data_IF_850263508094
#
_entry.id   IF_850263508094
#
_cell.length_a   1.000
_cell.length_b   1.000
_cell.length_c   1.000
_cell.angle_alpha   90.00
_cell.angle_beta   90.00
_cell.angle_gamma   90.00
#
_symmetry.space_group_name_H-M   'P 1'
#
loop_
_entity.id
_entity.type
_entity.pdbx_description
1 polymer ?
#
# COMPACT_ATOMS: atom_id res chain seq x y z
N UNK A 1 34.83 -23.86 3.60
CA UNK A 1 34.31 -22.75 3.49
C UNK A 1 32.94 -22.57 2.19
N UNK A 2 31.71 -22.08 2.47
CA UNK A 2 30.64 -21.39 1.15
C UNK A 2 30.22 -20.65 1.46
N UNK A 3 28.93 -19.88 1.04
CA UNK A 3 28.17 -19.28 0.50
C UNK A 3 27.66 -18.42 2.08
N UNK A 4 27.73 -19.64 3.35
CA UNK A 4 27.59 -18.67 4.58
C UNK A 4 28.90 -17.87 4.69
N UNK A 5 30.14 -17.66 4.51
CA UNK A 5 31.37 -16.93 4.43
C UNK A 5 31.55 -15.82 3.88
N UNK A 6 30.62 -15.48 2.24
CA UNK A 6 31.05 -13.93 2.13
C UNK A 6 30.26 -13.21 2.87
N UNK A 7 31.08 -12.00 2.74
CA UNK A 7 30.94 -10.74 3.54
C UNK A 7 30.39 -9.41 2.31
N UNK A 8 30.14 -8.49 2.29
CA UNK A 8 30.05 -8.03 1.96
C UNK A 8 31.47 -6.76 0.88
N UNK A 9 31.96 -6.90 1.76
CA UNK A 9 33.48 -6.50 0.84
C UNK A 9 33.62 -7.08 -0.21
N UNK A 10 34.07 -8.32 -0.47
CA UNK A 10 33.75 -9.26 -1.17
C UNK A 10 33.27 -9.38 -2.25
N UNK A 11 31.61 -9.78 -1.98
CA UNK A 11 30.85 -8.97 -2.89
C UNK A 11 30.71 -7.56 -3.83
N UNK A 12 31.33 -6.77 -3.23
CA UNK A 12 31.37 -5.31 -3.87
C UNK A 12 32.61 -5.61 -4.54
N UNK A 13 34.00 -5.85 -3.78
CA UNK A 13 35.30 -6.28 -4.71
C UNK A 13 34.49 -7.18 -6.37
N UNK A 14 33.83 -8.18 -6.10
CA UNK A 14 33.45 -8.71 -7.62
C UNK A 14 32.73 -8.28 -8.20
N UNK A 15 31.55 -7.05 -7.57
CA UNK A 15 30.85 -6.16 -8.74
C UNK A 15 31.59 -4.86 -9.20
N UNK A 16 32.62 -4.58 -8.64
CA UNK A 16 34.04 -3.69 -9.07
C UNK A 16 34.34 -4.21 -10.14
N UNK A 17 35.00 -5.64 -9.92
CA UNK A 17 35.84 -6.45 -11.04
C UNK A 17 34.52 -6.60 -12.58
N UNK A 18 33.30 -7.04 -12.04
CA UNK A 18 31.97 -7.05 -13.14
C UNK A 18 32.76 -6.04 -13.85
N UNK A 19 32.43 -4.53 -13.04
CA UNK A 19 32.63 -3.32 -13.54
C UNK A 19 33.73 -2.55 -14.58
N UNK A 20 34.38 -3.47 -13.86
CA UNK A 20 35.99 -3.26 -14.86
C UNK A 20 35.77 -3.97 -16.18
N UNK A 21 35.74 -5.11 -16.02
CA UNK A 21 35.86 -6.92 -17.27
C UNK A 21 34.87 -6.26 -18.11
N UNK A 22 33.56 -6.03 -17.48
CA UNK A 22 32.43 -6.16 -18.35
C UNK A 22 31.90 -7.77 -18.57
N UNK A 23 30.53 -7.51 -18.07
CA UNK A 23 29.97 -8.93 -18.01
C UNK A 23 29.88 -10.08 -18.68
N UNK A 24 29.95 -10.19 -19.95
CA UNK A 24 30.94 -11.53 -20.97
C UNK A 24 31.30 -12.19 -20.51
N UNK A 25 32.69 -11.32 -20.30
CA UNK A 25 34.01 -11.50 -19.93
C UNK A 25 34.20 -11.72 -18.49
N UNK A 26 33.54 -11.13 -17.75
CA UNK A 26 33.69 -11.97 -16.06
C UNK A 26 32.90 -13.09 -16.27
N UNK A 27 31.65 -13.44 -17.12
CA UNK A 27 31.04 -14.49 -16.53
C UNK A 27 32.10 -15.97 -17.10
N UNK A 28 32.34 -15.44 -18.63
CA UNK A 28 33.66 -16.38 -19.18
C UNK A 28 34.81 -16.86 -18.18
N UNK A 29 35.12 -15.66 -17.48
CA UNK A 29 36.43 -16.12 -16.30
C UNK A 29 35.59 -17.00 -15.12
N UNK A 30 34.18 -16.55 -14.90
CA UNK A 30 34.32 -17.37 -13.77
C UNK A 30 33.27 -18.84 -14.17
N UNK A 31 33.08 -18.66 -15.38
CA UNK A 31 32.65 -20.02 -15.73
C UNK A 31 31.11 -20.15 -15.55
N UNK A 32 30.62 -18.99 -15.91
CA UNK A 32 28.99 -18.61 -15.53
C UNK A 32 28.37 -18.21 -16.87
N UNK A 33 27.29 -19.22 -17.02
CA UNK A 33 26.54 -18.03 -18.30
C UNK A 33 25.55 -17.21 -17.98
N UNK A 34 25.07 -16.46 -18.90
CA UNK A 34 24.24 -15.30 -18.29
C UNK A 34 22.99 -15.64 -16.92
N UNK A 35 22.20 -14.77 -16.28
CA UNK A 35 21.49 -14.88 -15.71
C UNK A 35 19.73 -15.21 -16.22
N UNK A 36 19.37 -16.39 -16.11
CA UNK A 36 17.59 -15.67 -16.49
C UNK A 36 16.74 -15.41 -15.26
N UNK A 37 17.37 -15.74 -13.82
CA UNK A 37 16.66 -14.83 -12.64
C UNK A 37 17.38 -14.34 -11.78
N UNK A 38 16.54 -13.85 -11.26
CA UNK A 38 17.80 -12.52 -9.84
C UNK A 38 19.16 -11.71 -10.22
N UNK A 39 18.75 -10.52 -9.93
CA UNK A 39 20.06 -9.52 -10.17
C UNK A 39 20.09 -8.98 -8.60
N UNK A 40 21.88 -8.84 -8.46
CA UNK A 40 21.66 -8.19 -7.50
C UNK A 40 21.77 -6.68 -8.10
N UNK A 41 21.26 -5.60 -7.44
CA UNK A 41 21.47 -4.32 -7.92
C UNK A 41 22.25 -3.23 -7.34
N UNK A 42 23.43 -2.64 -7.53
CA UNK A 42 24.22 -1.41 -7.18
C UNK A 42 24.01 -0.34 -8.30
N UNK A 43 24.26 0.58 -7.72
CA UNK A 43 23.98 2.25 -8.03
C UNK A 43 23.05 2.50 -9.67
N UNK A 44 22.10 1.75 -9.65
CA UNK A 44 21.05 1.32 -10.53
C UNK A 44 21.76 0.34 -11.71
N UNK A 45 22.34 -0.58 -11.40
CA UNK A 45 23.00 -1.60 -12.74
C UNK A 45 22.75 -3.14 -11.96
N UNK A 46 22.27 -3.80 -13.01
CA UNK A 46 21.84 -5.24 -12.35
C UNK A 46 23.24 -6.19 -12.92
N UNK A 47 23.08 -7.20 -11.71
CA UNK A 47 24.08 -8.04 -11.80
C UNK A 47 24.18 -9.32 -11.52
N UNK A 48 24.77 -10.31 -12.33
CA UNK A 48 24.07 -12.01 -12.21
C UNK A 48 24.71 -12.38 -10.79
N UNK A 49 23.29 -12.41 -10.13
CA UNK A 49 23.47 -12.75 -8.65
C UNK A 49 24.31 -14.36 -8.50
N UNK A 50 24.50 -15.13 -9.15
CA UNK A 50 25.13 -16.54 -8.63
C UNK A 50 27.08 -15.92 -9.08
N UNK A 51 26.99 -15.52 -9.92
CA UNK A 51 28.48 -15.16 -10.65
C UNK A 51 28.80 -14.16 -9.78
N UNK A 52 28.10 -13.41 -8.97
CA UNK A 52 29.10 -12.60 -8.53
C UNK A 52 29.15 -12.91 -7.00
N UNK A 53 28.39 -13.94 -6.64
CA UNK A 53 28.17 -14.22 -5.18
C UNK A 53 29.41 -15.81 -5.21
N UNK A 54 29.61 -16.27 -6.67
CA UNK A 54 30.79 -17.58 -7.02
C UNK A 54 32.23 -16.55 -6.95
N UNK A 55 32.00 -15.78 -7.60
CA UNK A 55 33.46 -14.57 -7.58
C UNK A 55 33.87 -13.97 -6.46
N UNK A 56 32.75 -13.36 -5.36
CA UNK A 56 33.13 -13.05 -4.27
C UNK A 56 33.52 -14.03 -3.27
N UNK A 57 33.26 -15.01 -3.48
CA UNK A 57 33.68 -16.04 -2.89
C UNK A 57 35.56 -16.44 -2.85
N UNK A 58 36.27 -16.09 -4.07
CA UNK A 58 37.85 -15.98 -4.49
C UNK A 58 37.80 -14.53 -3.56
N UNK A 59 37.49 -13.79 -3.08
CA UNK A 59 38.02 -12.28 -2.24
C UNK A 59 37.72 -13.10 -1.23
N UNK A 60 37.69 -13.74 -0.25
CA UNK A 60 38.12 -14.33 0.64
C UNK A 60 39.66 -14.82 0.88
N UNK A 61 39.81 -14.42 1.88
CA UNK A 61 41.39 -15.03 2.39
C UNK A 61 41.46 -16.31 2.32
N UNK A 62 42.46 -16.98 1.53
CA UNK A 62 42.32 -18.37 1.24
C UNK A 62 41.65 -19.02 0.71
N UNK A 63 40.46 -18.50 -0.10
CA UNK A 63 39.68 -19.31 -0.73
C UNK A 63 39.66 -19.16 -2.11
N UNK A 64 38.65 -19.78 -3.17
CA UNK A 64 38.69 -20.24 -4.53
C UNK A 64 37.41 -19.55 -5.00
N UNK A 65 37.37 -18.70 -5.94
CA UNK A 65 35.97 -19.11 -6.51
C UNK A 65 34.92 -19.98 -6.34
N UNK A 66 33.95 -19.91 -6.07
CA UNK A 66 32.96 -21.24 -6.27
C UNK A 66 32.87 -21.17 -8.08
N UNK A 67 32.64 -22.52 -8.65
CA UNK A 67 31.80 -22.87 -9.88
C UNK A 67 29.90 -22.89 -9.36
N UNK A 68 29.60 -22.82 -10.66
CA UNK A 68 28.21 -23.09 -10.69
C UNK A 68 27.51 -24.33 -9.91
N UNK A 69 28.25 -25.26 -10.15
CA UNK A 69 28.25 -26.67 -9.67
C UNK A 69 28.52 -26.45 -8.01
N UNK A 70 28.81 -26.03 -7.57
CA UNK A 70 29.35 -26.16 -6.00
C UNK A 70 28.64 -25.59 -5.16
N UNK A 71 27.34 -24.82 -5.62
CA UNK A 71 26.48 -23.61 -4.57
C UNK A 71 25.35 -25.23 -4.15
N UNK A 72 25.40 -25.33 -2.76
CA UNK A 72 24.45 -25.55 -2.08
C UNK A 72 23.39 -24.83 -1.67
N UNK A 73 22.24 -25.45 -2.65
CA UNK A 73 20.65 -25.15 -1.93
C UNK A 73 20.60 -23.85 -3.26
N UNK A 74 20.83 -23.73 -4.13
CA UNK A 74 20.38 -23.13 -5.67
C UNK A 74 20.64 -21.47 -5.47
N UNK A 75 19.71 -21.10 -6.24
CA UNK A 75 19.81 -19.80 -6.59
C UNK A 75 18.87 -18.81 -5.36
N UNK A 76 17.63 -19.24 -4.50
CA UNK A 76 17.26 -18.77 -3.35
C UNK A 76 18.25 -18.95 -2.41
N UNK A 77 19.43 -19.65 -2.23
CA UNK A 77 20.20 -19.73 -1.04
C UNK A 77 21.17 -18.23 -1.31
N UNK A 78 22.13 -18.12 -2.36
CA UNK A 78 22.89 -17.09 -3.07
C UNK A 78 21.80 -15.29 -2.56
N UNK A 79 20.91 -15.75 -3.02
CA UNK A 79 19.91 -14.53 -3.07
C UNK A 79 19.36 -14.28 -1.44
N UNK A 80 19.32 -14.81 -0.78
CA UNK A 80 18.91 -15.14 0.69
C UNK A 80 20.38 -14.31 1.56
N UNK A 81 21.34 -15.11 1.15
CA UNK A 81 22.73 -14.43 1.82
C UNK A 81 23.41 -13.11 1.28
N UNK A 82 22.72 -12.75 -0.03
CA UNK A 82 23.18 -10.88 -0.54
C UNK A 82 22.19 -10.22 -0.02
N UNK A 83 20.97 -10.58 0.24
CA UNK A 83 20.14 -9.43 1.52
C UNK A 83 20.27 -9.69 2.15
N UNK A 84 21.20 -10.61 3.27
CA UNK A 84 21.71 -10.56 4.36
C UNK A 84 22.94 -9.64 4.66
N UNK A 85 23.55 -9.61 3.82
CA UNK A 85 24.55 -8.57 3.09
C UNK A 85 24.51 -7.41 3.46
N UNK A 86 23.34 -7.18 3.00
CA UNK A 86 22.55 -5.41 2.62
C UNK A 86 22.78 -5.24 1.14
N UNK A 87 22.27 -6.27 0.56
CA UNK A 87 22.66 -5.81 -0.75
C UNK A 87 20.93 -6.05 -1.59
N UNK A 88 20.37 -4.97 -2.61
CA UNK A 88 19.14 -5.29 -2.53
C UNK A 88 19.23 -6.54 -3.89
N UNK A 89 18.62 -7.22 -3.83
CA UNK A 89 18.62 -8.49 -4.55
C UNK A 89 16.49 -8.25 -5.08
N UNK A 90 16.49 -8.09 -5.95
CA UNK A 90 14.71 -7.99 -6.23
C UNK A 90 13.97 -8.89 -6.64
N UNK A 91 12.96 -9.17 -5.90
CA UNK A 91 12.20 -10.47 -5.56
C UNK A 91 12.06 -11.05 -7.21
N UNK A 92 11.54 -12.38 -7.32
CA UNK A 92 11.21 -12.24 -9.00
C UNK A 92 9.88 -12.54 -9.57
N UNK A 93 9.20 -12.43 -8.60
CA UNK A 93 7.77 -11.88 -8.96
C UNK A 93 7.35 -10.55 -7.85
N UNK A 94 6.59 -9.63 -8.58
CA UNK A 94 6.14 -7.89 -8.12
C UNK A 94 5.04 -9.03 -7.10
N UNK A 95 4.86 -7.80 -6.17
CA UNK A 95 3.50 -8.17 -5.50
C UNK A 95 2.43 -8.24 -6.09
N UNK A 96 1.05 -8.86 -5.55
CA UNK A 96 -0.26 -8.66 -6.40
C UNK A 96 -0.92 -7.52 -6.58
N UNK A 97 -1.30 -7.08 -7.34
CA UNK A 97 -2.39 -5.73 -7.57
C UNK A 97 -3.12 -5.66 -6.48
N UNK A 98 -3.03 -4.06 -5.89
CA UNK A 98 -3.97 -4.21 -4.58
C UNK A 98 -5.25 -3.19 -5.15
N UNK A 99 -6.35 -3.19 -4.58
CA UNK A 99 -7.24 -2.22 -4.80
C UNK A 99 -6.98 -0.94 -5.17
N UNK A 100 -6.01 -0.44 -4.94
CA UNK A 100 -5.85 0.95 -5.04
C UNK A 100 -5.63 1.19 -6.63
N UNK A 101 -4.46 0.39 -6.72
CA UNK A 101 -3.53 0.41 -8.18
C UNK A 101 -4.98 -0.23 -9.16
N UNK A 102 -5.62 -1.38 -8.98
CA UNK A 102 -6.74 -1.78 -9.85
C UNK A 102 -8.45 -0.22 -10.26
N UNK A 103 -7.94 0.41 -9.10
CA UNK A 103 -8.68 0.97 -9.01
C UNK A 103 -7.92 2.51 -10.09
N UNK A 104 -7.12 2.86 -9.81
CA UNK A 104 -6.13 3.79 -11.30
C UNK A 104 -6.14 3.38 -12.75
N UNK A 105 -5.95 1.89 -12.68
CA UNK A 105 -6.32 1.49 -13.80
C UNK A 105 -7.45 1.11 -14.38
N UNK A 106 -8.49 0.95 -13.92
CA UNK A 106 -9.82 1.19 -14.47
C UNK A 106 -10.38 2.53 -14.87
N UNK A 107 -9.82 3.40 -13.81
CA UNK A 107 -10.48 4.64 -14.22
C UNK A 107 -9.32 5.25 -15.47
N UNK A 108 -8.41 4.91 -16.04
CA UNK A 108 -7.99 4.68 -17.00
C UNK A 108 -9.28 4.25 -18.49
N UNK A 109 -9.17 3.15 -18.33
CA UNK A 109 -9.68 2.35 -19.47
C UNK A 109 -11.37 2.96 -19.50
N UNK A 110 -11.91 2.87 -18.53
CA UNK A 110 -13.31 4.19 -17.98
C UNK A 110 -13.39 4.91 -19.04
N UNK A 111 -12.21 6.04 -19.07
CA UNK A 111 -11.95 7.05 -19.22
C UNK A 111 -11.96 7.06 -20.97
N UNK A 112 -11.09 5.75 -21.29
CA UNK A 112 -10.70 5.43 -22.44
C UNK A 112 -11.81 4.75 -23.16
N UNK A 113 -12.99 5.03 -22.67
CA UNK A 113 -14.46 4.12 -23.43
C UNK A 113 -14.32 2.56 -23.07
N UNK A 114 -13.70 2.04 -22.23
CA UNK A 114 -13.38 0.94 -22.29
C UNK A 114 -12.67 0.17 -22.75
N UNK A 115 -11.93 0.76 -23.65
CA UNK A 115 -10.88 0.40 -24.55
C UNK A 115 -9.23 -0.13 -23.97
N UNK A 116 -8.98 -1.30 -24.20
CA UNK A 116 -7.59 -1.51 -23.40
C UNK A 116 -6.39 -0.70 -24.05
N UNK A 117 -5.37 -0.26 -23.39
CA UNK A 117 -4.14 0.17 -23.97
C UNK A 117 -2.99 -0.09 -24.27
N UNK A 118 -2.23 0.53 -25.43
CA UNK A 118 -1.02 -0.73 -25.25
C UNK A 118 0.40 0.28 -24.36
N UNK A 119 1.17 -0.48 -24.10
CA UNK A 119 2.64 -0.73 -23.33
C UNK A 119 3.14 1.28 -23.79
N UNK A 120 2.85 1.21 -24.55
CA UNK A 120 3.53 2.49 -25.36
C UNK A 120 2.99 4.01 -25.41
N UNK A 121 1.26 3.84 -25.10
CA UNK A 121 0.02 4.73 -24.95
C UNK A 121 0.88 5.97 -23.64
N UNK A 122 0.90 6.96 -24.11
CA UNK A 122 1.38 8.01 -23.37
C UNK A 122 1.04 8.34 -21.64
N UNK A 123 -0.44 7.70 -21.70
CA UNK A 123 -1.24 7.54 -20.23
C UNK A 123 -1.00 6.41 -19.80
N UNK A 124 -0.39 5.23 -20.24
CA UNK A 124 -0.18 4.22 -19.55
C UNK A 124 1.26 4.59 -19.20
N UNK A 125 1.66 5.05 -19.57
CA UNK A 125 3.62 5.66 -19.11
C UNK A 125 3.49 6.26 -18.20
N UNK A 126 2.53 7.97 -17.91
CA UNK A 126 2.10 8.26 -17.08
C UNK A 126 1.54 7.24 -15.70
N UNK A 127 0.62 6.49 -15.90
CA UNK A 127 -0.01 5.50 -14.70
C UNK A 127 1.11 4.41 -14.39
N UNK A 128 2.21 4.06 -15.13
CA UNK A 128 3.25 3.48 -14.93
C UNK A 128 3.98 3.90 -13.58
N UNK A 129 4.32 5.56 -14.13
CA UNK A 129 5.23 6.17 -13.47
C UNK A 129 4.81 6.48 -12.07
N UNK A 130 3.31 7.00 -12.09
CA UNK A 130 2.26 7.21 -10.48
C UNK A 130 2.38 5.78 -9.66
N UNK A 131 1.84 4.45 -10.61
CA UNK A 131 2.06 3.03 -9.65
C UNK A 131 3.14 3.00 -8.64
N UNK A 132 4.60 3.73 -9.45
CA UNK A 132 5.76 2.91 -9.07
C UNK A 132 6.27 4.32 -7.89
N UNK A 133 5.57 5.16 -7.71
CA UNK A 133 5.74 5.95 -6.14
C UNK A 133 4.85 5.58 -5.26
N UNK A 134 3.65 4.75 -5.26
CA UNK A 134 2.70 4.47 -4.40
C UNK A 134 3.50 3.64 -3.13
N UNK A 135 3.79 4.22 -2.00
CA UNK A 135 3.97 3.60 -0.82
C UNK A 135 3.41 2.78 -0.13
N UNK A 136 2.54 1.99 -1.17
CA UNK A 136 1.77 0.34 -0.73
C UNK A 136 2.80 -0.66 -0.60
N UNK A 137 3.70 -0.61 -1.22
CA UNK A 137 4.65 -2.00 -1.42
C UNK A 137 5.77 -1.56 -1.30
N UNK A 138 6.58 -2.16 -0.09
CA UNK A 138 7.90 -1.30 0.38
C UNK A 138 8.83 -1.67 -1.00
N UNK A 139 10.09 -0.59 -1.03
CA UNK A 139 10.63 -0.74 -2.51
C UNK A 139 11.64 -2.45 -2.59
N UNK A 140 11.88 -3.22 -0.97
CA UNK A 140 12.28 -4.60 -1.07
C UNK A 140 12.16 -5.52 -1.51
N UNK A 141 10.11 -5.63 -1.67
CA UNK A 141 9.44 -6.51 -2.30
C UNK A 141 8.94 -6.31 -4.16
N UNK A 142 9.37 -5.45 -4.48
CA UNK A 142 9.18 -4.68 -5.95
C UNK A 142 9.92 -5.72 -6.49
N UNK A 143 9.87 -6.15 -7.64
CA UNK A 143 10.55 -7.02 -8.59
C UNK A 143 11.22 -5.61 -9.66
N UNK A 144 11.70 -6.09 -10.31
CA UNK A 144 12.14 -5.31 -11.74
C UNK A 144 11.40 -4.78 -12.79
N UNK A 145 10.43 -5.55 -12.57
CA UNK A 145 8.95 -5.49 -13.44
C UNK A 145 7.85 -4.69 -12.87
N UNK A 146 8.34 -4.09 -11.32
CA UNK A 146 7.24 -3.29 -11.05
C UNK A 146 6.32 -2.53 -11.28
N UNK A 147 4.98 -2.76 -12.26
CA UNK A 147 4.12 -1.98 -12.35
C UNK A 147 4.32 -0.93 -13.49
N UNK A 148 5.82 -1.89 -14.32
CA UNK A 148 5.98 -1.12 -15.77
C UNK A 148 4.85 -0.88 -16.66
N UNK A 149 5.03 -0.30 -17.87
CA UNK A 149 4.62 -0.19 -18.72
C UNK A 149 3.71 -1.36 -19.15
N UNK A 150 4.53 -2.27 -19.33
CA UNK A 150 4.02 -3.74 -20.15
C UNK A 150 2.70 -4.39 -19.23
N UNK A 151 3.17 -4.27 -18.07
CA UNK A 151 2.76 -5.31 -16.24
C UNK A 151 1.34 -3.62 -16.14
N UNK A 152 1.68 -2.72 -16.69
CA UNK A 152 0.25 -1.56 -16.87
C UNK A 152 -0.82 -1.63 -17.98
N UNK A 153 -0.48 -1.76 -19.36
CA UNK A 153 -1.37 -2.11 -20.38
C UNK A 153 -1.47 -3.71 -19.70
N UNK A 154 -1.00 -4.82 -19.69
CA UNK A 154 -1.82 -6.02 -19.60
C UNK A 154 -2.92 -6.14 -18.53
N UNK A 155 -2.95 -4.99 -17.29
CA UNK A 155 -3.72 -5.15 -16.49
C UNK A 155 -5.15 -4.07 -17.27
N UNK A 156 -4.85 -3.19 -17.97
CA UNK A 156 -5.83 -2.70 -19.26
C UNK A 156 -6.56 -3.61 -19.54
N UNK A 157 -5.72 -4.58 -20.38
CA UNK A 157 -6.73 -5.59 -21.27
C UNK A 157 -7.33 -6.34 -20.42
N UNK A 158 -6.77 -7.11 -18.86
CA UNK A 158 -7.77 -7.40 -17.91
C UNK A 158 -8.97 -6.91 -17.37
N UNK A 159 -8.88 -6.01 -17.24
CA UNK A 159 -9.85 -5.00 -17.09
C UNK A 159 -11.06 -4.92 -18.21
N UNK A 160 -10.72 -4.30 -19.07
CA UNK A 160 -11.80 -4.15 -20.53
C UNK A 160 -12.27 -5.10 -20.93
N UNK A 161 -11.53 -6.17 -20.93
CA UNK A 161 -12.00 -8.13 -21.78
C UNK A 161 -13.11 -8.52 -20.26
N UNK A 162 -13.13 -7.87 -19.36
CA UNK A 162 -14.51 -8.59 -18.52
C UNK A 162 -15.37 -7.21 -18.66
N UNK A 163 -15.31 -6.39 -19.43
CA UNK A 163 -16.70 -4.88 -19.20
C UNK A 163 -17.80 -5.68 -20.24
N UNK A 164 -19.27 -5.54 -19.48
CA UNK A 164 -19.93 -6.23 -20.29
C UNK A 164 -20.32 -6.50 -22.14
N UNK A 165 -19.69 -5.41 -22.58
CA UNK A 165 -19.85 -4.80 -23.91
C UNK A 165 -18.81 -5.82 -24.57
N UNK A 166 -17.63 -6.23 -23.70
CA UNK A 166 -16.79 -6.95 -24.36
C UNK A 166 -17.46 -8.40 -25.40
N UNK A 167 -16.94 -8.40 -26.32
CA UNK A 167 -17.65 -9.59 -27.52
C UNK A 167 -16.57 -10.34 -28.15
N UNK A 168 -15.49 -10.39 -27.13
CA UNK A 168 -14.25 -11.35 -27.24
C UNK A 168 -14.01 -12.47 -26.54
N UNK A 169 -13.31 -13.16 -26.28
CA UNK A 169 -12.78 -13.97 -25.43
C UNK A 169 -12.38 -13.36 -24.25
N UNK A 170 -12.68 -12.93 -22.86
CA UNK A 170 -12.10 -12.47 -21.90
C UNK A 170 -10.79 -13.16 -21.42
N UNK A 171 -9.63 -12.48 -20.82
CA UNK A 171 -8.55 -13.00 -19.88
C UNK A 171 -9.32 -13.52 -18.96
N UNK A 172 -8.39 -14.32 -17.92
CA UNK A 172 -8.22 -14.43 -16.53
C UNK A 172 -7.85 -13.77 -15.52
N UNK A 173 -8.72 -12.42 -15.56
CA UNK A 173 -8.43 -11.45 -14.70
C UNK A 173 -8.45 -11.60 -13.58
N UNK A 174 -7.81 -10.85 -12.28
CA UNK A 174 -7.71 -10.95 -10.90
C UNK A 174 -9.38 -10.79 -10.52
N UNK A 175 -9.98 -11.14 -9.01
CA UNK A 175 -11.14 -11.17 -8.92
C UNK A 175 -11.04 -9.55 -8.42
N UNK A 176 -10.32 -8.72 -8.23
CA UNK A 176 -10.09 -7.50 -7.26
C UNK A 176 -10.20 -6.35 -8.98
N UNK A 177 -9.97 -6.96 -9.99
CA UNK A 177 -10.21 -6.28 -11.39
C UNK A 177 -12.01 -6.51 -11.54
N UNK A 178 -12.17 -7.38 -11.35
CA UNK A 178 -14.05 -7.58 -11.24
C UNK A 178 -14.74 -7.08 -10.49
N UNK A 179 -14.31 -6.67 -9.22
CA UNK A 179 -15.19 -6.06 -8.10
C UNK A 179 -14.89 -4.62 -8.95
N UNK A 180 -13.88 -4.43 -8.96
CA UNK A 180 -13.50 -2.71 -8.92
C UNK A 180 -14.73 -2.26 -10.44
N UNK A 181 -14.39 -3.22 -11.36
CA UNK A 181 -15.13 -2.79 -12.58
C UNK A 181 -16.40 -2.94 -12.42
N UNK A 182 -17.04 -3.37 -11.74
CA UNK A 182 -18.30 -3.94 -11.29
C UNK A 182 -18.62 -1.98 -10.68
N UNK A 183 -18.03 -1.86 -9.35
CA UNK A 183 -18.09 -0.88 -8.47
C UNK A 183 -18.08 0.57 -9.58
N UNK A 184 -17.26 1.00 -10.88
CA UNK A 184 -17.44 1.50 -11.81
C UNK A 184 -18.18 1.53 -12.40
N UNK A 185 -19.21 -0.08 -12.69
CA UNK A 185 -20.19 0.22 -13.74
C UNK A 185 -21.63 1.25 -12.82
N UNK A 186 -21.55 0.53 -11.38
CA UNK A 186 -22.64 1.14 -10.29
C UNK A 186 -22.73 2.36 -10.37
N UNK A 187 -21.27 2.71 -9.98
CA UNK A 187 -21.52 4.41 -9.76
C UNK A 187 -19.92 4.86 -10.21
N UNK A 188 -20.14 5.38 -11.72
CA UNK A 188 -18.93 5.67 -12.11
C UNK A 188 -18.19 7.55 -11.46
N UNK A 189 -19.34 8.18 -11.28
CA UNK A 189 -18.91 9.61 -10.55
C UNK A 189 -18.50 9.12 -9.45
N UNK A 190 -18.33 8.72 -8.42
CA UNK A 190 -17.89 8.09 -7.34
C UNK A 190 -16.57 7.67 -7.38
N UNK A 191 -16.56 6.37 -8.61
CA UNK A 191 -15.00 5.70 -8.61
C UNK A 191 -13.97 6.63 -9.20
N UNK A 192 -14.06 7.57 -10.50
CA UNK A 192 -13.64 8.20 -11.08
C UNK A 192 -13.00 9.59 -9.65
N UNK A 193 -13.88 9.89 -8.83
CA UNK A 193 -13.78 10.81 -7.91
C UNK A 193 -12.56 10.12 -6.92
N UNK A 194 -12.69 9.04 -6.45
CA UNK A 194 -11.48 8.08 -5.71
C UNK A 194 -10.85 8.28 -6.02
N UNK A 195 -10.49 7.84 -7.52
CA UNK A 195 -8.95 7.80 -8.64
C UNK A 195 -8.61 9.19 -8.50
N UNK A 196 -8.94 10.01 -8.74
CA UNK A 196 -8.37 11.57 -8.65
C UNK A 196 -8.23 12.25 -7.32
N UNK A 197 -8.43 11.38 -6.42
CA UNK A 197 -8.14 11.49 -5.21
C UNK A 197 -6.91 10.90 -4.61
N UNK A 198 -6.98 9.19 -5.28
CA UNK A 198 -5.94 9.15 -5.31
C UNK A 198 -4.12 9.63 -6.00
N UNK A 199 -4.60 10.07 -6.90
CA UNK A 199 -3.46 10.67 -8.23
C UNK A 199 -3.16 11.86 -7.07
N UNK A 200 -4.20 12.91 -7.01
CA UNK A 200 -3.47 13.97 -6.26
C UNK A 200 -2.60 13.49 -4.59
N UNK A 201 -3.58 12.73 -3.98
CA UNK A 201 -2.69 12.29 -2.90
C UNK A 201 -0.86 12.04 -3.25
N UNK A 202 -0.56 11.56 -4.50
CA UNK A 202 0.35 11.00 -4.87
C UNK A 202 1.41 12.23 -5.11
N UNK A 203 0.48 13.05 -5.98
CA UNK A 203 1.29 14.48 -6.28
C UNK A 203 1.74 15.58 -5.32
N UNK A 204 0.78 15.14 -4.01
CA UNK A 204 1.37 16.39 -2.94
C UNK A 204 2.32 15.40 -1.86
N UNK A 205 3.62 15.63 -2.04
CA UNK A 205 4.74 15.27 -1.39
C UNK A 205 4.51 15.40 0.18
N UNK A 206 3.83 16.28 0.93
CA UNK A 206 3.56 16.45 2.61
C UNK A 206 2.78 15.18 2.87
N UNK A 207 1.57 14.54 1.89
CA UNK A 207 0.58 13.69 2.03
C UNK A 207 1.48 12.27 1.64
N UNK A 208 2.39 12.66 1.36
CA UNK A 208 2.86 11.12 0.43
C UNK A 208 4.31 10.71 1.93
N UNK A 209 4.63 11.30 2.36
CA UNK A 209 5.38 10.80 3.45
C UNK A 209 4.34 10.46 4.62
N UNK A 210 3.44 11.09 4.83
CA UNK A 210 2.30 10.68 6.05
C UNK A 210 1.99 9.27 5.47
N UNK A 211 1.92 9.22 4.46
CA UNK A 211 0.99 7.60 4.32
C UNK A 211 1.67 6.35 3.95
N UNK A 212 3.62 6.94 3.78
CA UNK A 212 4.13 6.00 4.42
C UNK A 212 5.13 5.36 5.44
N UNK A 213 4.40 5.92 6.39
CA UNK A 213 4.55 5.84 7.84
C UNK A 213 3.82 4.01 7.94
N UNK A 214 3.88 2.96 8.28
CA UNK A 214 4.11 1.50 8.95
C UNK A 214 3.24 2.08 9.77
N UNK A 215 1.27 1.63 10.17
CA UNK A 215 0.22 1.26 10.89
C UNK A 215 0.75 -0.20 11.58
N UNK A 216 0.96 -0.15 12.87
CA UNK A 216 0.97 -1.21 13.69
C UNK A 216 -0.51 -2.50 13.27
N UNK A 217 -1.16 -1.93 12.72
CA UNK A 217 -2.63 -2.08 11.97
C UNK A 217 -2.38 -3.21 10.75
N UNK A 218 -2.19 -4.54 10.80
CA UNK A 218 -2.29 -5.23 9.10
C UNK A 218 -3.64 -5.31 8.81
N UNK A 219 -5.03 -4.32 8.81
CA UNK A 219 -5.55 -4.67 8.28
C UNK A 219 -5.58 -4.46 6.80
N UNK A 220 -5.24 -5.80 6.08
CA UNK A 220 -4.54 -5.60 4.79
C UNK A 220 -6.05 -5.33 3.41
N UNK A 221 -7.50 -5.74 3.96
CA UNK A 221 -8.38 -5.50 3.16
C UNK A 221 -9.91 -4.41 3.70
N UNK A 222 -9.50 -3.09 3.06
CA UNK A 222 -10.17 -2.04 3.35
C UNK A 222 -11.05 -2.19 1.87
N UNK A 223 -12.48 -2.46 1.23
CA UNK A 223 -13.21 -1.88 0.41
C UNK A 223 -13.25 -0.80 -0.09
N UNK A 224 -12.16 0.19 0.70
CA UNK A 224 -12.20 1.75 -0.28
C UNK A 224 -10.37 1.88 -0.23
N UNK A 225 -9.64 0.93 -0.15
CA UNK A 225 -8.08 0.51 -0.28
C UNK A 225 -7.40 1.24 0.74
N UNK A 226 -5.97 0.93 0.44
CA UNK A 226 -5.29 0.93 1.81
C UNK A 226 -4.63 1.97 1.94
N UNK A 227 -4.91 3.20 0.83
CA UNK A 227 -4.00 4.19 1.10
C UNK A 227 -5.46 5.30 1.19
N UNK A 228 -6.66 5.26 1.18
CA UNK A 228 -7.36 6.37 1.34
C UNK A 228 -7.83 6.16 2.78
N UNK A 229 -7.63 4.58 3.49
CA UNK A 229 -8.01 4.30 5.00
C UNK A 229 -6.76 5.14 5.86
N UNK A 230 -5.12 5.13 4.97
CA UNK A 230 -4.57 5.87 5.81
C UNK A 230 -4.57 7.07 6.31
N UNK A 231 -4.91 7.91 4.66
CA UNK A 231 -4.99 9.17 5.06
C UNK A 231 -5.90 9.64 5.91
N UNK A 232 -7.18 8.74 6.04
CA UNK A 232 -8.26 8.92 7.12
C UNK A 232 -7.65 9.23 8.81
N UNK A 233 -7.22 8.33 8.59
CA UNK A 233 -6.23 7.62 10.13
C UNK A 233 -5.08 8.62 10.37
N UNK A 234 -4.38 9.24 9.27
CA UNK A 234 -3.34 10.61 9.46
C UNK A 234 -4.19 11.87 10.01
N UNK A 235 -5.23 11.88 9.32
CA UNK A 235 -5.92 12.92 9.23
C UNK A 235 -6.97 13.17 10.74
N UNK A 236 -7.78 12.19 11.00
CA UNK A 236 -8.53 11.96 12.35
C UNK A 236 -7.15 12.09 13.47
N UNK A 237 -5.95 12.24 13.52
CA UNK A 237 -4.81 12.17 14.65
C UNK A 237 -4.50 13.75 14.61
N UNK A 238 -5.00 14.17 14.06
CA UNK A 238 -4.46 15.69 13.74
C UNK A 238 -5.11 16.77 15.56
N UNK A 239 -3.58 16.87 16.13
CA UNK A 239 -3.86 17.33 17.72
C UNK A 239 -4.53 18.74 17.13
N UNK A 240 -3.91 19.80 16.26
CA UNK A 240 -4.93 20.89 16.24
C UNK A 240 -6.47 20.52 15.75
N UNK A 241 -6.49 20.27 14.67
CA UNK A 241 -8.53 19.94 14.62
C UNK A 241 -9.19 19.17 15.55
N UNK A 242 -8.55 18.53 16.40
CA UNK A 242 -8.93 17.41 17.46
C UNK A 242 -9.49 18.84 18.67
N UNK A 243 -8.37 19.68 18.42
CA UNK A 243 -8.45 20.61 20.05
C UNK A 243 -9.60 21.72 19.45
N UNK A 244 -9.31 21.92 18.38
CA UNK A 244 -10.30 23.05 17.70
C UNK A 244 -11.55 22.58 17.63
N UNK A 245 -12.27 21.14 17.59
CA UNK A 245 -13.49 20.65 17.29
C UNK A 245 -14.12 20.25 19.06
N UNK A 246 -13.31 20.16 19.73
CA UNK A 246 -13.59 20.02 21.38
C UNK A 246 -14.01 21.50 22.02
N UNK A 247 -12.96 22.36 21.79
CA UNK A 247 -13.20 23.75 22.38
C UNK A 247 -14.76 24.06 21.56
N UNK A 248 -15.31 23.95 20.38
CA UNK A 248 -15.94 24.21 19.42
C UNK A 248 -17.51 23.73 20.00
N UNK A 249 -17.98 22.05 20.34
CA UNK A 249 -18.41 21.25 20.92
C UNK A 249 -18.99 21.99 22.39
N UNK A 250 -17.97 22.22 22.94
CA UNK A 250 -17.66 23.47 24.51
C UNK A 250 -18.67 24.30 24.93
N UNK A 251 -18.92 24.88 23.49
CA UNK A 251 -19.22 26.22 23.90
C UNK A 251 -20.95 25.90 23.81
N UNK A 252 -21.47 24.73 23.26
CA UNK A 252 -23.26 24.44 23.57
C UNK A 252 -23.02 23.24 24.30
N UNK A 253 -21.99 22.17 24.81
CA UNK A 253 -21.95 21.35 25.82
C UNK A 253 -21.72 21.56 26.75
N UNK A 254 -21.84 21.24 28.08
CA UNK A 254 -21.69 21.29 29.73
C UNK A 254 -20.20 20.45 29.46
N UNK A 255 -20.18 19.33 28.61
CA UNK A 255 -19.04 18.29 28.40
C UNK A 255 -19.11 17.95 27.20
N UNK A 256 -17.57 17.04 27.20
CA UNK A 256 -17.78 16.30 25.93
C UNK A 256 -18.12 15.05 25.87
N UNK A 257 -19.27 14.76 24.94
CA UNK A 257 -20.03 13.61 24.92
C UNK A 257 -20.03 13.21 23.49
N UNK A 258 -20.23 11.40 23.46
CA UNK A 258 -20.10 10.58 22.05
C UNK A 258 -21.66 11.60 21.17
N UNK A 259 -21.29 12.12 20.05
CA UNK A 259 -21.96 12.75 19.33
C UNK A 259 -23.39 11.15 19.06
N UNK A 260 -22.84 10.20 19.01
CA UNK A 260 -23.35 8.97 18.34
C UNK A 260 -24.12 8.21 19.78
N UNK A 261 -23.72 8.20 20.33
CA UNK A 261 -24.60 6.82 21.73
C UNK A 261 -24.15 7.98 23.08
N UNK A 262 -24.00 9.27 22.89
CA UNK A 262 -24.01 10.26 24.04
C UNK A 262 -23.42 9.32 25.00
N UNK A 263 -22.24 8.96 24.96
CA UNK A 263 -21.31 8.43 26.25
C UNK A 263 -20.34 9.32 26.48
N UNK A 264 -20.81 9.64 27.40
CA UNK A 264 -19.63 10.30 28.74
C UNK A 264 -18.60 9.88 29.63
N UNK A 265 -17.10 10.10 29.00
CA UNK A 265 -16.74 9.11 29.51
C UNK A 265 -15.92 10.02 30.96
N UNK A 266 -16.00 11.17 31.21
CA UNK A 266 -16.05 11.96 32.56
C UNK A 266 -16.90 11.07 33.47
N UNK A 267 -18.40 11.12 32.79
CA UNK A 267 -19.54 10.94 33.90
C UNK A 267 -18.96 9.34 34.31
N UNK A 268 -18.42 8.48 33.85
CA UNK A 268 -18.26 7.08 33.69
C UNK A 268 -17.12 7.27 34.38
N UNK A 269 -15.82 7.37 34.09
CA UNK A 269 -13.96 7.62 34.72
C UNK A 269 -13.63 8.31 35.37
N UNK A 270 -14.44 9.35 35.80
CA UNK A 270 -14.16 10.65 36.53
C UNK A 270 -13.17 11.14 35.67
N UNK A 271 -11.96 12.45 36.54
CA UNK A 271 -11.19 12.90 35.91
C UNK A 271 -10.53 12.39 34.76
N UNK A 272 -10.23 11.42 35.44
CA UNK A 272 -9.25 10.46 33.74
C UNK A 272 -10.10 10.28 32.57
N UNK A 273 -11.54 10.21 32.65
CA UNK A 273 -11.98 10.77 31.15
C UNK A 273 -12.07 12.09 30.55
N UNK A 274 -11.70 13.04 31.16
CA UNK A 274 -12.05 14.46 30.76
C UNK A 274 -11.50 14.93 29.44
N UNK A 275 -12.56 15.42 28.56
CA UNK A 275 -12.19 15.40 27.37
C UNK A 275 -11.35 14.16 26.33
N UNK A 276 -11.71 13.22 27.12
CA UNK A 276 -11.02 11.74 26.34
C UNK A 276 -12.07 11.56 25.30
N UNK A 277 -12.12 11.76 24.19
CA UNK A 277 -13.10 11.77 22.91
C UNK A 277 -12.48 10.99 21.53
N UNK A 278 -12.52 10.89 20.52
CA UNK A 278 -11.87 10.75 19.33
C UNK A 278 -12.77 11.10 18.46
N UNK A 279 -11.98 12.17 17.63
CA UNK A 279 -12.33 13.10 16.71
C UNK A 279 -12.55 12.36 15.58
N UNK A 280 -13.66 12.45 14.42
CA UNK A 280 -14.24 11.89 13.47
C UNK A 280 -14.41 12.19 12.13
N UNK A 281 -14.22 12.15 10.90
CA UNK A 281 -14.78 12.81 9.72
C UNK A 281 -16.14 12.18 9.02
N UNK A 282 -17.28 12.98 9.24
CA UNK A 282 -18.42 12.38 9.00
C UNK A 282 -18.61 11.84 7.52
N UNK A 283 -17.92 12.21 6.45
CA UNK A 283 -17.56 11.69 5.44
C UNK A 283 -16.32 11.20 4.74
N UNK A 284 -16.45 9.93 4.16
CA UNK A 284 -15.20 9.33 3.67
C UNK A 284 -15.25 10.72 2.38
N UNK A 285 -13.80 11.01 2.58
CA UNK A 285 -13.25 12.27 1.80
C UNK A 285 -13.28 12.16 0.30
N UNK A 286 -13.43 10.82 -0.03
CA UNK A 286 -13.06 10.72 -1.56
C UNK A 286 -14.48 11.72 -2.35
N UNK A 287 -15.94 11.75 -1.43
CA UNK A 287 -16.94 12.36 -2.16
C UNK A 287 -16.82 13.78 -1.99
N UNK A 288 -15.87 14.42 -1.27
CA UNK A 288 -15.69 15.70 -0.99
C UNK A 288 -14.80 16.63 -1.65
N UNK A 289 -13.84 15.72 -1.97
CA UNK A 289 -12.43 16.67 -2.24
C UNK A 289 -11.71 17.61 -1.64
N UNK A 290 -10.61 17.88 -2.07
CA UNK A 290 -10.09 18.84 -1.63
C UNK A 290 -10.88 20.10 -0.79
N UNK A 291 -11.68 20.48 0.37
CA UNK A 291 -11.90 21.34 1.28
C UNK A 291 -11.39 22.08 2.54
N UNK A 292 -10.73 22.35 2.63
CA UNK A 292 -10.30 22.83 3.90
C UNK A 292 -11.60 22.31 4.89
N UNK A 293 -11.23 21.58 5.37
CA UNK A 293 -12.11 20.93 7.05
C UNK A 293 -12.23 21.81 7.80
N UNK A 294 -13.60 21.93 7.68
CA UNK A 294 -14.60 22.87 8.09
C UNK A 294 -15.10 21.60 9.53
N UNK A 295 -15.09 22.90 11.06
CA UNK A 295 -15.95 22.40 12.17
C UNK A 295 -16.81 21.24 12.05
N UNK A 296 -17.55 21.57 11.15
CA UNK A 296 -19.06 20.90 10.67
C UNK A 296 -18.75 19.19 9.66
N UNK A 297 -17.66 19.35 9.41
CA UNK A 297 -16.97 18.02 8.71
C UNK A 297 -16.78 16.61 10.29
N UNK A 298 -16.50 17.12 11.37
CA UNK A 298 -15.92 16.58 12.18
C UNK A 298 -17.34 16.07 13.32
N UNK A 299 -17.06 14.96 13.85
CA UNK A 299 -18.07 14.17 14.61
C UNK A 299 -17.57 13.90 16.22
N UNK A 300 -17.47 14.08 16.96
CA UNK A 300 -17.44 13.57 18.46
C UNK A 300 -17.75 12.13 18.82
N UNK A 301 -16.74 10.94 18.90
CA UNK A 301 -17.01 9.52 18.80
C UNK A 301 -16.54 8.83 20.10
N UNK A 302 -16.84 8.15 20.44
CA UNK A 302 -16.02 7.39 21.83
C UNK A 302 -15.48 6.07 21.14
N UNK A 303 -14.70 5.79 21.74
CA UNK A 303 -13.81 4.49 21.41
C UNK A 303 -14.63 3.22 20.74
N UNK A 304 -15.97 2.98 20.96
CA UNK A 304 -16.65 1.48 21.08
C UNK A 304 -17.00 2.59 19.63
N UNK A 305 -17.85 3.59 19.54
CA UNK A 305 -18.64 4.42 18.39
C UNK A 305 -17.45 4.26 16.97
N UNK A 306 -16.46 4.64 17.38
CA UNK A 306 -15.76 4.88 16.56
C UNK A 306 -14.53 3.93 15.37
N UNK A 307 -14.38 2.78 16.63
CA UNK A 307 -14.57 1.29 16.13
C UNK A 307 -15.45 0.81 15.41
N UNK A 308 -16.74 1.07 16.04
CA UNK A 308 -18.01 0.74 14.88
C UNK A 308 -18.44 0.93 13.52
N UNK A 309 -17.78 2.08 13.44
CA UNK A 309 -17.69 3.25 12.24
C UNK A 309 -16.51 2.21 10.95
N UNK A 310 -15.42 2.25 11.14
CA UNK A 310 -14.39 1.27 10.66
C UNK A 310 -14.68 0.00 10.76
N UNK A 311 -15.32 -0.82 11.17
CA UNK A 311 -15.63 -2.24 11.92
C UNK A 311 -15.26 -2.82 10.75
N UNK A 312 -15.86 -2.70 9.00
CA UNK A 312 -16.41 -3.11 7.54
C UNK A 312 -16.64 -1.99 7.18
N UNK A 313 -16.31 -2.40 5.88
CA UNK A 313 -16.44 -1.33 4.58
C UNK A 313 -17.39 -1.79 3.72
N UNK A 314 -18.20 -0.50 3.15
CA UNK A 314 -18.46 0.56 3.43
C UNK A 314 -18.53 0.98 4.95
N UNK A 315 -17.79 2.03 5.24
CA UNK A 315 -18.09 2.45 6.59
C UNK A 315 -18.92 3.33 6.70
N UNK A 316 -19.76 3.30 7.65
CA UNK A 316 -20.99 3.39 8.32
C UNK A 316 -20.70 5.27 8.59
N UNK A 317 -21.88 5.81 8.06
CA UNK A 317 -21.76 7.42 8.40
C UNK A 317 -21.86 7.35 9.62
N UNK A 318 -21.80 8.21 10.54
CA UNK A 318 -22.02 8.49 12.21
C UNK A 318 -23.70 8.54 12.13
N UNK A 319 -24.47 9.19 11.23
CA UNK A 319 -25.92 9.12 11.08
C UNK A 319 -26.10 7.84 10.78
N UNK A 320 -25.80 7.42 9.86
CA UNK A 320 -26.57 5.29 10.20
C UNK A 320 -25.91 4.39 11.16
N UNK A 321 -25.08 4.79 11.67
CA UNK A 321 -24.38 3.96 13.10
C UNK A 321 -25.12 4.58 14.06
N UNK A 322 -26.03 5.62 14.36
CA UNK A 322 -26.47 6.41 15.15
C UNK A 322 -28.48 5.75 15.08
N UNK A 323 -28.59 5.71 13.62
CA UNK A 323 -29.93 4.78 13.48
C UNK A 323 -29.63 3.57 13.87
N UNK A 324 -28.43 2.75 13.82
CA UNK A 324 -28.30 1.04 14.56
C UNK A 324 -28.47 1.13 15.59
N UNK A 325 -27.95 2.11 16.62
CA UNK A 325 -27.51 2.03 17.90
C UNK A 325 -29.08 2.59 18.30
N UNK A 326 -29.85 3.50 17.94
CA UNK A 326 -31.18 3.48 18.09
C UNK A 326 -32.36 2.34 17.65
N UNK A 327 -31.84 1.46 17.14
CA UNK A 327 -32.68 0.41 16.67
C UNK A 327 -32.81 -1.17 17.46
N UNK A 328 -30.99 -0.87 18.16
CA UNK A 328 -30.38 -2.00 19.05
C UNK A 328 -30.40 -0.96 20.38
N UNK A 329 -31.55 -0.67 21.67
CA UNK A 329 -30.33 -0.10 22.62
C UNK A 329 -29.80 -1.19 23.22
N UNK A 330 -28.61 -0.64 23.87
CA UNK A 330 -28.38 -1.35 25.13
C UNK A 330 -29.09 -2.04 26.03
N UNK A 331 -29.27 -3.41 26.27
CA UNK A 331 -30.19 -3.77 27.15
C UNK A 331 -29.55 -3.12 28.14
N UNK A 332 -30.56 -2.80 29.25
CA UNK A 332 -30.65 -2.14 30.50
C UNK A 332 -30.20 -3.39 31.75
N UNK A 333 -29.21 -3.23 31.34
CA UNK A 333 -27.49 -4.11 32.34
C UNK A 333 -27.14 -3.13 33.31
N UNK A 334 -27.33 -3.37 34.86
CA UNK A 334 -26.69 -2.62 35.88
C UNK A 334 -27.54 -1.13 35.83
N UNK A 335 -29.08 -0.88 35.71
CA UNK A 335 -29.44 -0.52 37.46
C UNK A 335 -29.21 -1.05 38.29
N UNK A 336 -29.21 -0.26 39.77
CA UNK A 336 -29.40 -0.78 40.98
C UNK A 336 -28.24 -2.37 41.03
N UNK A 337 -27.02 -1.39 42.44
CA UNK A 337 -26.41 -2.20 43.42
C UNK A 337 -25.88 -1.11 44.13
N UNK A 338 -27.01 -0.14 44.52
CA UNK A 338 -26.41 0.79 45.36
C UNK A 338 -26.40 -0.26 46.64
N UNK A 339 -25.04 -0.57 47.29
CA UNK A 339 -24.97 -1.51 49.31
C UNK A 339 -23.47 -0.44 49.41
#
# INVERSE_FOLDING_TARGET
MGLSDLTAAAVNAAIDEYDNLGGEAFRAKYGYGPAKDYFVVRDGNAYDSKAIAGAAHGYLPGAQPLLPDQFSGGEATVVRRLRQLGFHVPPKRSPPWVRDEVILACDLVAKNGWQYLTAEDPRVVELSALLQRLPIHPIEVRSDTFRNTNGVARKTVDIATHHPDYTGQPTKGGAIDEEVLQEFLDDPERMHAIAETLRKAIADDDTFEQLAVPTDEEDDEAREGRLLQRRHFVRERDRKLRRKKIADFLKTHPRVLCEVCNFDFEAVYGERGREYIEVHHTLPLHASGETKTKLSDLVLLCSNCHRMVHRNSPWLTPNDLRKLVANHPVPPTMQSGAS
#
